data_IF_241026201956
#
_entry.id   IF_241026201956
#
_cell.length_a   1.000
_cell.length_b   1.000
_cell.length_c   1.000
_cell.angle_alpha   90.00
_cell.angle_beta   90.00
_cell.angle_gamma   90.00
#
_symmetry.space_group_name_H-M   'P 1'
#
loop_
_entity.id
_entity.type
_entity.pdbx_description
1 polymer ?
#
# COMPACT_ATOMS: atom_id res chain seq x y z
N UNK A 1 -13.74 -21.07 -2.28
CA UNK A 1 -13.11 -20.40 -3.49
C UNK A 1 -12.01 -19.09 -2.95
N UNK A 2 -10.26 -19.30 -3.15
CA UNK A 2 -9.68 -17.92 -3.00
C UNK A 2 -9.56 -17.08 -4.52
N UNK A 3 -9.87 -16.41 -4.63
CA UNK A 3 -8.78 -15.90 -5.81
C UNK A 3 -7.36 -15.06 -5.35
N UNK A 4 -6.43 -15.44 -6.25
CA UNK A 4 -5.34 -14.67 -5.65
C UNK A 4 -5.06 -13.76 -7.30
N UNK A 5 -5.02 -12.29 -6.50
CA UNK A 5 -4.52 -11.66 -7.60
C UNK A 5 -2.96 -10.38 -6.70
N UNK A 6 -2.43 -10.41 -7.94
CA UNK A 6 -0.96 -9.86 -7.54
C UNK A 6 -0.83 -8.41 -7.24
N UNK A 7 -2.11 -7.71 -8.64
CA UNK A 7 -1.60 -6.34 -8.29
C UNK A 7 -2.96 -5.42 -7.62
N UNK A 8 -2.40 -4.12 -6.65
CA UNK A 8 -3.65 -3.82 -5.86
C UNK A 8 -5.01 -3.41 -7.07
N UNK A 9 -5.27 -2.91 -8.32
CA UNK A 9 -6.07 -2.30 -8.95
C UNK A 9 -6.79 -3.44 -9.56
N UNK A 10 -6.00 -4.75 -9.77
CA UNK A 10 -6.91 -6.04 -10.35
C UNK A 10 -8.10 -6.68 -8.70
N UNK A 11 -7.33 -6.54 -7.45
CA UNK A 11 -8.06 -6.89 -6.24
C UNK A 11 -9.65 -5.60 -6.40
N UNK A 12 -9.11 -4.60 -6.22
CA UNK A 12 -10.31 -3.79 -6.00
C UNK A 12 -10.93 -3.75 -7.27
N UNK A 13 -10.81 -4.11 -8.38
CA UNK A 13 -11.68 -4.46 -9.61
C UNK A 13 -12.41 -5.80 -9.55
N UNK A 14 -11.81 -7.10 -8.87
CA UNK A 14 -12.62 -7.88 -8.90
C UNK A 14 -13.38 -7.52 -7.51
N UNK A 15 -13.32 -6.53 -6.53
CA UNK A 15 -14.58 -6.26 -5.31
C UNK A 15 -15.56 -5.58 -5.54
N UNK A 16 -15.16 -4.69 -7.06
CA UNK A 16 -15.88 -3.80 -7.43
C UNK A 16 -16.90 -4.64 -8.34
N UNK A 17 -16.58 -6.08 -8.90
CA UNK A 17 -17.37 -6.94 -10.01
C UNK A 17 -18.04 -7.58 -8.79
N UNK A 18 -18.27 -7.65 -7.33
CA UNK A 18 -19.31 -8.24 -7.16
C UNK A 18 -18.11 -9.79 -6.22
N UNK A 19 -17.00 -10.12 -6.85
CA UNK A 19 -16.22 -11.39 -6.45
C UNK A 19 -15.88 -11.10 -4.92
N UNK A 20 -16.28 -10.85 -4.20
CA UNK A 20 -15.83 -10.89 -2.49
C UNK A 20 -15.16 -9.53 -1.75
N UNK A 21 -14.30 -9.98 -0.85
CA UNK A 21 -13.70 -8.96 -0.37
C UNK A 21 -11.92 -9.27 -0.19
N UNK A 22 -11.83 -7.92 0.30
CA UNK A 22 -10.25 -8.11 0.43
C UNK A 22 -9.46 -7.36 1.41
N UNK A 23 -8.35 -7.66 2.16
CA UNK A 23 -7.94 -6.70 2.94
C UNK A 23 -6.79 -6.11 2.17
N UNK A 24 -6.62 -5.04 2.23
CA UNK A 24 -5.62 -4.30 1.54
C UNK A 24 -5.14 -3.13 2.56
N UNK A 25 -3.46 -2.59 2.40
CA UNK A 25 -2.66 -1.29 3.16
C UNK A 25 -3.84 -0.39 2.86
N UNK A 26 -3.83 0.73 3.96
CA UNK A 26 -4.26 1.87 3.51
C UNK A 26 -4.45 2.94 2.41
N UNK A 27 -3.11 2.59 1.97
CA UNK A 27 -2.98 3.24 0.80
C UNK A 27 -3.52 2.97 -0.77
N UNK A 28 -4.02 1.98 -0.55
CA UNK A 28 -5.15 1.36 -1.73
C UNK A 28 -6.00 2.11 -1.83
N UNK A 29 -6.91 2.85 -0.84
CA UNK A 29 -7.73 3.67 -0.86
C UNK A 29 -8.01 4.72 -2.22
N UNK A 30 -6.33 5.15 -2.72
CA UNK A 30 -6.18 5.91 -3.81
C UNK A 30 -6.48 5.77 -4.86
N UNK A 31 -7.04 3.89 -5.06
CA UNK A 31 -7.60 3.25 -6.51
C UNK A 31 -9.06 3.59 -5.83
N UNK A 32 -10.30 4.27 -6.24
CA UNK A 32 -11.92 4.49 -6.57
C UNK A 32 -12.33 3.89 -7.52
N UNK A 33 -12.84 2.80 -7.47
CA UNK A 33 -13.83 2.21 -7.98
C UNK A 33 -15.71 2.23 -7.50
N UNK A 34 -16.40 2.42 -8.24
CA UNK A 34 -17.76 2.40 -8.27
C UNK A 34 -18.31 1.18 -7.39
N UNK A 35 -18.84 1.14 -6.69
CA UNK A 35 -19.05 -0.10 -5.48
C UNK A 35 -18.47 -0.66 -4.29
N UNK A 36 -17.22 0.23 -4.19
CA UNK A 36 -16.10 0.08 -3.26
C UNK A 36 -16.21 0.39 -2.33
N UNK A 37 -16.51 -0.37 -0.87
CA UNK A 37 -16.30 1.08 0.08
C UNK A 37 -14.55 0.08 0.82
N UNK A 38 -13.93 1.43 1.34
CA UNK A 38 -13.00 0.37 2.12
C UNK A 38 -13.57 0.91 4.02
N UNK A 39 -13.13 0.24 4.51
CA UNK A 39 -13.23 0.11 5.72
C UNK A 39 -12.16 -0.45 6.70
N UNK A 40 -11.76 0.78 7.36
CA UNK A 40 -10.93 -0.15 8.59
C UNK A 40 -10.91 -1.22 9.45
N UNK A 41 -9.71 -1.73 9.31
CA UNK A 41 -9.88 -3.31 10.21
C UNK A 41 -10.05 -2.30 12.06
N UNK A 42 -10.62 -3.05 12.94
CA UNK A 42 -10.54 -2.98 14.37
C UNK A 42 -9.55 -3.11 14.98
N UNK A 43 -8.69 -4.21 14.91
CA UNK A 43 -7.27 -4.58 14.98
C UNK A 43 -6.31 -3.91 14.79
N UNK A 44 -6.08 -3.36 15.95
CA UNK A 44 -4.81 -1.98 15.44
C UNK A 44 -3.20 -2.87 15.20
N UNK A 45 -3.38 -3.87 15.71
CA UNK A 45 -2.15 -4.72 14.80
C UNK A 45 -2.11 -5.29 13.56
N UNK A 46 -3.07 -5.10 13.23
CA UNK A 46 -3.17 -5.74 11.55
C UNK A 46 -3.02 -4.57 10.85
N UNK A 47 -1.21 -4.32 10.57
CA UNK A 47 -0.74 -3.38 9.40
C UNK A 47 0.44 -4.07 8.95
N UNK A 48 0.66 -3.53 7.51
CA UNK A 48 1.66 -3.58 6.78
C UNK A 48 2.56 -2.78 6.86
N UNK A 49 4.14 -3.17 6.35
CA UNK A 49 5.37 -2.84 6.83
C UNK A 49 5.51 -1.96 5.42
N UNK A 50 5.41 -1.07 5.25
CA UNK A 50 6.44 0.31 4.01
C UNK A 50 8.12 0.15 4.11
N UNK A 51 8.94 -1.01 3.31
CA UNK A 51 10.43 -0.77 3.48
C UNK A 51 10.97 0.17 2.17
N UNK A 52 12.03 0.88 2.73
CA UNK A 52 12.87 1.25 1.55
C UNK A 52 14.25 1.09 1.33
N UNK A 53 14.41 -0.14 0.55
CA UNK A 53 15.91 0.07 0.19
C UNK A 53 16.74 0.52 -0.36
N UNK A 54 18.12 0.70 -0.25
CA UNK A 54 18.99 1.45 -0.94
C UNK A 54 19.90 0.55 -0.40
N UNK A 55 21.12 1.40 -1.66
CA UNK A 55 22.86 0.52 -1.53
C UNK A 55 23.12 1.27 -0.29
N UNK A 56 24.46 0.61 0.26
CA UNK A 56 25.04 1.24 1.72
C UNK A 56 26.01 2.52 1.14
N UNK A 57 26.72 2.08 -0.14
CA UNK A 57 27.55 2.55 -0.83
C UNK A 57 27.20 3.55 -2.22
N UNK A 58 25.50 3.97 -2.22
CA UNK A 58 25.31 4.80 -3.48
C UNK A 58 25.64 5.50 -3.31
N UNK A 59 26.36 6.01 -5.22
CA UNK A 59 27.38 7.06 -5.52
C UNK A 59 26.27 8.21 -5.69
N UNK A 60 25.36 8.11 -5.95
CA UNK A 60 23.92 9.16 -6.07
C UNK A 60 23.87 10.28 -4.75
N UNK A 61 24.42 11.05 -5.78
CA UNK A 61 24.60 12.65 -4.79
C UNK A 61 22.64 12.70 -4.33
N UNK A 62 21.92 12.76 -4.71
CA UNK A 62 20.96 12.97 -4.60
C UNK A 62 19.86 11.82 -3.48
N UNK A 63 20.64 10.83 -3.12
CA UNK A 63 20.46 9.69 -2.65
C UNK A 63 20.44 10.49 -0.64
N UNK A 64 20.84 10.90 -0.49
CA UNK A 64 20.87 11.38 1.15
C UNK A 64 19.74 12.57 1.35
N UNK A 65 19.69 13.36 0.35
CA UNK A 65 18.34 13.98 0.01
C UNK A 65 17.36 13.62 0.18
N UNK A 66 16.96 12.41 -0.50
CA UNK A 66 15.48 11.63 -0.90
C UNK A 66 15.57 11.19 0.84
N UNK A 67 16.53 10.13 1.71
CA UNK A 67 16.40 9.86 2.50
C UNK A 67 15.80 10.50 3.77
N UNK A 68 16.58 11.68 3.74
CA UNK A 68 15.83 13.12 4.82
C UNK A 68 14.53 13.19 4.58
N UNK A 69 14.06 13.62 3.24
CA UNK A 69 12.70 13.71 2.95
C UNK A 69 11.71 12.45 3.44
N UNK A 70 12.00 11.35 3.03
CA UNK A 70 11.20 9.87 3.22
C UNK A 70 11.23 9.49 4.36
N UNK A 71 12.24 10.22 4.92
CA UNK A 71 12.08 9.92 6.55
C UNK A 71 11.17 11.04 7.60
N UNK A 72 11.24 11.71 7.15
CA UNK A 72 10.24 13.09 7.71
C UNK A 72 8.90 13.12 7.11
N UNK A 73 8.62 12.18 6.54
CA UNK A 73 7.39 12.04 5.49
C UNK A 73 6.54 10.60 6.34
N UNK A 74 7.37 9.75 6.56
CA UNK A 74 6.99 8.37 7.59
C UNK A 74 6.97 8.62 8.88
N UNK A 75 7.13 9.88 9.53
CA UNK A 75 6.37 10.21 10.54
C UNK A 75 5.06 10.90 10.86
N UNK A 76 3.87 9.55 10.12
CA UNK A 76 2.92 9.69 10.55
C UNK A 76 2.18 8.86 11.57
#
# INVERSE_FOLDING_TARGET
>A
MVQEARDASTIVGLVSAGVGLAIVPSGTESIRLEGVVYQRLREKSAVSALHLGYREADPNPYLGLLLKQLRRSARV
#
